data_IF_055271096606
#
_entry.id   IF_055271096606
#
_cell.length_a   1.000
_cell.length_b   1.000
_cell.length_c   1.000
_cell.angle_alpha   90.00
_cell.angle_beta   90.00
_cell.angle_gamma   90.00
#
_symmetry.space_group_name_H-M   'P 1'
#
loop_
_entity.id
_entity.type
_entity.pdbx_description
1 polymer ?
#
# COMPACT_ATOMS: atom_id res chain seq x y z
N UNK A 1 4.22 -26.45 -24.65
CA UNK A 1 5.10 -25.68 -24.12
C UNK A 1 4.29 -24.72 -23.03
N UNK A 2 4.00 -25.05 -21.59
CA UNK A 2 3.46 -24.31 -21.18
C UNK A 2 4.04 -23.01 -20.52
N UNK A 3 3.73 -21.74 -21.16
CA UNK A 3 4.51 -20.80 -21.15
C UNK A 3 3.92 -19.76 -19.93
N UNK A 4 4.76 -19.77 -18.67
CA UNK A 4 4.18 -18.81 -17.20
C UNK A 4 5.20 -17.05 -17.18
N UNK A 5 4.07 -16.60 -16.87
CA UNK A 5 4.88 -15.06 -17.05
C UNK A 5 3.96 -14.46 -15.93
N UNK A 6 5.03 -13.97 -15.28
CA UNK A 6 4.98 -13.49 -13.97
C UNK A 6 5.27 -11.73 -14.19
N UNK A 7 4.00 -11.01 -13.49
CA UNK A 7 3.70 -10.03 -13.71
C UNK A 7 3.34 -9.15 -12.68
N UNK A 8 4.11 -7.69 -12.36
CA UNK A 8 3.86 -6.93 -11.33
C UNK A 8 2.64 -5.94 -11.45
N UNK A 9 1.90 -6.06 -10.34
CA UNK A 9 0.42 -5.40 -10.06
C UNK A 9 0.95 -3.99 -9.58
N UNK A 10 0.11 -3.03 -9.20
CA UNK A 10 -0.19 -1.87 -8.20
C UNK A 10 -0.82 -2.51 -7.29
N UNK A 11 0.15 -2.12 -6.20
CA UNK A 11 -0.54 -2.57 -4.62
C UNK A 11 -1.89 -2.11 -4.65
N UNK A 12 -2.23 -0.92 -5.10
CA UNK A 12 -2.89 -0.05 -4.57
C UNK A 12 -4.38 0.04 -5.20
N UNK A 13 -4.73 -0.22 -6.89
CA UNK A 13 -5.08 0.30 -8.04
C UNK A 13 -5.51 -1.66 -8.19
N UNK A 14 -4.73 -2.65 -8.27
CA UNK A 14 -4.69 -4.02 -8.19
C UNK A 14 -4.68 -4.37 -9.79
N UNK A 15 -4.60 -3.16 -10.78
CA UNK A 15 -4.84 -2.82 -12.27
C UNK A 15 -3.85 -3.83 -13.33
N UNK A 16 -4.10 -4.91 -13.52
CA UNK A 16 -2.96 -5.54 -14.77
C UNK A 16 -2.97 -4.99 -15.78
N UNK A 17 -3.51 -4.31 -16.35
CA UNK A 17 -3.25 -3.45 -17.77
C UNK A 17 -2.09 -2.47 -18.09
N UNK A 18 -1.06 -2.36 -16.71
CA UNK A 18 -0.11 -1.77 -16.41
C UNK A 18 0.80 -2.17 -15.76
N UNK A 19 1.85 -1.75 -16.09
CA UNK A 19 3.60 -1.91 -15.28
C UNK A 19 3.60 -1.54 -13.76
N UNK A 20 3.49 -1.89 -13.02
CA UNK A 20 3.91 -1.04 -11.27
C UNK A 20 5.44 -1.45 -11.62
N UNK A 21 5.93 -0.41 -10.52
CA UNK A 21 7.51 -0.32 -9.85
C UNK A 21 7.25 0.02 -8.84
N UNK A 22 8.38 -0.82 -8.51
CA UNK A 22 8.77 -1.20 -6.92
C UNK A 22 9.50 0.10 -6.00
N UNK A 23 8.92 0.62 -4.97
CA UNK A 23 9.47 2.04 -4.19
C UNK A 23 9.63 1.42 -2.98
N UNK A 24 10.67 1.57 -2.47
CA UNK A 24 10.90 1.77 -0.94
C UNK A 24 10.52 3.36 -0.24
N UNK A 25 9.30 3.33 0.60
CA UNK A 25 9.37 4.80 1.05
C UNK A 25 9.98 4.73 2.26
N UNK A 26 10.75 5.67 2.86
CA UNK A 26 11.55 5.70 3.94
C UNK A 26 10.87 7.04 4.52
N UNK A 27 9.63 6.83 5.45
CA UNK A 27 9.36 8.30 6.57
C UNK A 27 10.48 8.62 7.29
N UNK A 28 11.29 9.96 7.50
CA UNK A 28 12.13 9.98 8.30
C UNK A 28 12.52 9.98 9.52
N UNK A 29 11.10 9.20 10.60
CA UNK A 29 11.20 8.92 12.03
C UNK A 29 10.35 7.24 12.04
N UNK A 30 10.54 6.46 10.91
CA UNK A 30 10.14 5.02 10.82
C UNK A 30 10.46 4.22 9.70
N UNK A 31 9.64 3.26 9.91
CA UNK A 31 10.52 1.83 9.34
C UNK A 31 10.27 1.89 7.76
N UNK A 32 10.79 1.57 6.57
CA UNK A 32 10.69 1.83 4.97
C UNK A 32 9.92 0.55 4.89
N UNK A 33 9.03 1.11 3.87
CA UNK A 33 7.73 0.37 3.45
C UNK A 33 7.89 0.31 1.61
N UNK A 34 8.20 -0.83 1.69
CA UNK A 34 8.10 -1.09 0.15
C UNK A 34 6.69 -1.49 -1.06
N UNK A 35 6.26 -0.64 -1.63
CA UNK A 35 5.50 -0.96 -2.44
C UNK A 35 5.24 -1.06 -4.02
N UNK A 36 4.59 -1.79 -4.96
CA UNK A 36 4.47 -2.13 -6.39
C UNK A 36 3.48 -0.76 -6.66
N UNK A 37 3.74 0.39 -7.33
CA UNK A 37 3.03 2.12 -7.62
C UNK A 37 3.11 2.27 -9.36
N UNK A 38 2.42 2.07 -9.59
CA UNK A 38 1.46 2.34 -10.88
C UNK A 38 2.23 3.98 -11.19
N UNK A 39 2.21 4.44 -12.59
CA UNK A 39 2.73 5.99 -12.82
C UNK A 39 1.27 6.71 -12.25
N UNK A 40 0.23 6.14 -12.21
CA UNK A 40 -1.08 7.15 -11.75
C UNK A 40 -0.35 7.16 -10.28
N UNK A 41 -0.39 6.75 -9.44
CA UNK A 41 -0.29 6.18 -8.24
C UNK A 41 1.03 6.40 -7.20
N UNK A 42 2.29 6.90 -8.02
CA UNK A 42 3.23 7.32 -7.50
C UNK A 42 3.10 8.67 -7.95
N UNK A 43 2.55 9.79 -8.61
CA UNK A 43 2.43 11.19 -9.21
C UNK A 43 1.89 11.32 -8.06
N UNK A 44 1.51 11.72 -7.13
CA UNK A 44 0.94 12.05 -5.98
C UNK A 44 2.13 12.04 -5.02
N UNK A 45 2.95 10.93 -5.17
CA UNK A 45 3.68 10.64 -3.85
C UNK A 45 5.39 11.16 -4.29
N UNK A 46 5.47 11.77 -5.63
CA UNK A 46 6.34 12.58 -6.41
C UNK A 46 6.20 13.81 -6.29
N UNK A 47 5.04 14.27 -6.59
CA UNK A 47 5.06 15.61 -5.77
C UNK A 47 5.03 16.39 -4.05
N UNK A 48 5.06 15.46 -3.31
CA UNK A 48 5.68 15.58 -1.95
C UNK A 48 7.00 15.35 -1.85
N UNK A 49 7.47 14.16 -2.24
CA UNK A 49 9.18 14.05 -2.10
C UNK A 49 9.95 14.21 -2.95
N UNK A 50 9.78 14.61 -4.36
CA UNK A 50 10.76 14.74 -5.18
C UNK A 50 11.00 13.45 -6.02
N UNK A 51 11.37 13.78 -6.92
CA UNK A 51 12.03 12.66 -7.96
C UNK A 51 11.78 11.10 -7.35
N UNK A 52 11.32 10.28 -7.40
CA UNK A 52 11.99 8.76 -6.60
C UNK A 52 12.87 7.92 -7.50
N UNK A 53 13.73 7.17 -6.93
CA UNK A 53 14.50 6.36 -7.46
C UNK A 53 13.41 4.80 -7.30
N UNK A 54 13.47 4.74 -8.42
CA UNK A 54 13.17 3.18 -7.83
C UNK A 54 13.75 2.13 -7.50
N UNK A 55 13.12 0.84 -7.03
CA UNK A 55 14.51 0.17 -6.03
C UNK A 55 15.27 -0.53 -6.66
N UNK A 56 15.01 -0.93 -8.17
CA UNK A 56 15.39 -1.83 -8.95
C UNK A 56 16.69 -0.87 -9.57
N UNK A 57 16.92 0.48 -9.33
CA UNK A 57 18.00 1.85 -9.96
C UNK A 57 18.57 1.90 -8.95
N UNK A 58 18.21 1.59 -7.41
CA UNK A 58 19.13 1.67 -6.35
C UNK A 58 20.22 0.97 -6.33
N UNK A 59 20.44 -0.35 -7.44
CA UNK A 59 20.86 -1.38 -6.83
C UNK A 59 22.35 -1.28 -8.49
N UNK A 60 21.58 -0.51 -8.95
CA UNK A 60 22.76 -0.11 -10.37
C UNK A 60 23.55 1.35 -10.48
N UNK A 61 24.31 1.28 -9.10
CA UNK A 61 25.43 2.09 -9.13
C UNK A 61 26.52 1.82 -10.46
N UNK A 62 27.01 3.55 -10.73
CA UNK A 62 28.01 3.09 -11.56
C UNK A 62 29.12 2.14 -11.17
N UNK A 63 29.37 1.63 -12.16
CA UNK A 63 30.56 0.62 -12.05
C UNK A 63 31.85 1.51 -11.77
N UNK A 64 32.49 1.78 -10.46
CA UNK A 64 33.84 2.22 -10.07
C UNK A 64 34.10 1.47 -8.68
N UNK A 65 34.87 0.53 -8.95
CA UNK A 65 36.09 -0.12 -8.20
C UNK A 65 35.94 0.65 -6.90
N UNK A 66 35.71 -0.04 -5.78
CA UNK A 66 36.44 -0.01 -4.37
C UNK A 66 36.26 -1.63 -4.23
N UNK A 67 37.38 -2.46 -4.44
CA UNK A 67 37.87 -3.95 -3.65
C UNK A 67 37.89 -3.68 -2.49
N UNK A 68 38.17 -4.28 -1.49
CA UNK A 68 38.15 -4.87 -0.09
C UNK A 68 36.78 -4.13 0.93
N UNK A 69 36.21 -5.25 1.74
CA UNK A 69 36.47 -6.43 2.42
C UNK A 69 35.47 -7.15 2.51
N UNK A 70 36.11 -8.76 2.83
CA UNK A 70 35.27 -9.74 2.92
C UNK A 70 34.64 -10.43 4.28
N UNK A 71 33.45 -10.96 3.96
CA UNK A 71 33.11 -11.65 5.14
C UNK A 71 31.68 -10.97 5.50
N UNK A 72 30.52 -11.87 5.50
CA UNK A 72 30.50 -13.61 5.80
C UNK A 72 29.31 -13.89 5.04
N UNK A 73 29.42 -15.49 4.79
CA UNK A 73 28.29 -16.42 3.90
C UNK A 73 28.30 -16.78 5.56
N UNK A 74 26.96 -17.15 6.05
CA UNK A 74 26.84 -17.96 6.71
C UNK A 74 25.81 -18.82 6.82
N UNK A 75 25.32 -19.52 6.19
CA UNK A 75 24.20 -20.63 6.03
C UNK A 75 24.73 -21.29 7.66
N UNK A 76 23.29 -21.85 8.36
CA UNK A 76 23.77 -23.22 8.43
C UNK A 76 21.81 -23.72 7.84
N UNK A 77 21.63 -25.01 7.23
CA UNK A 77 20.87 -26.12 6.94
C UNK A 77 20.71 -27.08 8.49
N UNK A 78 19.40 -27.06 9.07
CA UNK A 78 19.56 -28.26 9.45
C UNK A 78 17.46 -28.22 10.04
N UNK A 79 17.11 -29.25 9.46
CA UNK A 79 16.36 -31.17 10.20
C UNK A 79 14.80 -30.30 10.95
N UNK A 80 13.86 -30.69 10.52
CA UNK A 80 12.35 -31.88 11.04
C UNK A 80 11.94 -31.13 12.55
N UNK A 81 10.58 -31.06 12.21
CA UNK A 81 10.05 -32.32 13.01
C UNK A 81 8.38 -32.55 12.38
N UNK A 82 8.23 -33.39 11.42
CA UNK A 82 6.57 -33.43 11.58
C UNK A 82 5.97 -34.12 13.29
N UNK A 83 5.07 -33.44 13.70
CA UNK A 83 3.92 -33.89 14.39
C UNK A 83 2.55 -34.05 14.23
N UNK A 84 2.45 -34.85 14.40
CA UNK A 84 0.87 -35.73 14.07
C UNK A 84 -0.10 -36.10 15.05
N UNK A 85 -0.83 -35.45 14.63
CA UNK A 85 -2.42 -35.83 15.69
C UNK A 85 -2.84 -35.79 17.04
N UNK A 86 -4.03 -35.47 17.44
CA UNK A 86 -4.75 -35.80 18.24
C UNK A 86 -6.12 -35.09 18.02
N UNK A 87 -7.39 -36.03 18.52
CA UNK A 87 -8.59 -35.88 17.52
C UNK A 87 -9.50 -34.94 18.85
N UNK A 88 -10.23 -34.67 18.58
CA UNK A 88 -12.36 -34.81 19.11
C UNK A 88 -12.22 -33.61 20.15
N UNK A 89 -13.06 -32.83 19.82
CA UNK A 89 -14.51 -32.75 20.03
C UNK A 89 -15.43 -31.72 19.06
N UNK A 90 -16.40 -32.08 19.09
CA UNK A 90 -17.95 -31.58 18.50
C UNK A 90 -18.55 -31.05 19.66
N UNK A 91 -19.03 -29.89 19.18
CA UNK A 91 -20.00 -29.10 19.86
C UNK A 91 -20.93 -28.12 18.93
N UNK A 92 -21.69 -28.55 18.20
CA UNK A 92 -23.19 -27.09 17.34
C UNK A 92 -23.38 -26.48 18.83
N UNK A 93 -23.77 -25.10 18.35
CA UNK A 93 -24.87 -24.72 18.46
C UNK A 93 -24.43 -22.94 18.11
N UNK A 94 -26.20 -22.62 17.74
CA UNK A 94 -26.75 -21.39 17.26
C UNK A 94 -25.87 -20.39 16.13
N UNK A 95 -26.73 -20.07 15.37
CA UNK A 95 -26.77 -18.95 14.41
C UNK A 95 -27.62 -18.03 15.26
N UNK A 96 -27.24 -16.97 15.55
CA UNK A 96 -27.76 -15.54 16.02
C UNK A 96 -27.32 -14.43 15.29
N UNK A 97 -28.62 -14.36 14.61
CA UNK A 97 -28.32 -12.88 13.70
C UNK A 97 -28.59 -12.00 14.47
N UNK A 98 -27.23 -10.73 14.54
CA UNK A 98 -27.26 -9.78 15.06
C UNK A 98 -27.69 -8.85 13.84
N UNK A 99 -29.16 -8.18 13.90
CA UNK A 99 -29.88 -7.30 13.50
C UNK A 99 -28.78 -5.99 13.69
N UNK A 100 -27.83 -5.74 12.51
CA UNK A 100 -27.21 -4.20 12.19
C UNK A 100 -28.28 -3.57 12.44
N UNK A 101 -27.91 -2.45 13.10
CA UNK A 101 -29.07 -0.97 13.39
C UNK A 101 -28.77 -0.68 11.66
N UNK A 102 -29.44 -0.51 10.91
CA UNK A 102 -29.19 0.97 9.95
C UNK A 102 -28.17 2.09 9.77
N UNK A 103 -27.07 2.00 9.24
CA UNK A 103 -26.26 3.04 9.37
C UNK A 103 -26.93 3.97 9.17
N UNK A 104 -26.35 5.25 10.10
CA UNK A 104 -27.21 6.51 9.93
C UNK A 104 -26.32 7.23 8.69
N UNK A 105 -26.95 7.31 7.61
CA UNK A 105 -26.56 8.26 6.30
C UNK A 105 -25.74 9.20 6.78
N UNK A 106 -24.52 8.93 6.60
CA UNK A 106 -23.35 10.75 6.66
C UNK A 106 -24.29 11.58 5.93
N UNK A 107 -24.59 12.39 6.34
CA UNK A 107 -25.22 13.12 5.60
C UNK A 107 -24.34 14.12 5.25
N UNK A 108 -24.17 14.27 3.12
CA UNK A 108 -23.28 14.52 2.50
C UNK A 108 -23.70 15.77 2.86
N UNK A 109 -22.27 16.47 3.05
CA UNK A 109 -21.76 17.66 2.80
C UNK A 109 -22.11 18.32 1.30
N UNK A 110 -23.29 19.26 1.24
CA UNK A 110 -22.97 20.07 0.32
C UNK A 110 -21.62 20.51 -0.52
N UNK A 111 -21.33 20.16 -1.75
CA UNK A 111 -20.12 20.61 -2.22
C UNK A 111 -20.77 22.13 -3.24
N UNK A 112 -20.53 23.44 -2.20
CA UNK A 112 -20.82 24.49 -3.03
C UNK A 112 -19.57 25.11 -3.67
N UNK A 113 -20.33 25.64 -5.15
CA UNK A 113 -19.01 26.27 -5.60
C UNK A 113 -18.49 27.48 -5.04
N UNK A 114 -17.48 28.09 -5.65
CA UNK A 114 -16.63 29.49 -5.22
C UNK A 114 -17.90 30.50 -5.07
N UNK A 115 -18.57 30.66 -6.62
CA UNK A 115 -19.53 31.85 -6.41
C UNK A 115 -20.83 31.62 -5.37
N UNK A 116 -21.16 30.24 -5.11
CA UNK A 116 -22.35 30.46 -3.74
C UNK A 116 -21.70 30.53 -2.46
N UNK A 117 -20.40 30.47 -2.41
CA UNK A 117 -19.72 30.74 -0.90
C UNK A 117 -19.77 32.00 -0.71
N UNK A 118 -19.22 32.37 -2.15
CA UNK A 118 -19.33 34.29 -1.98
C UNK A 118 -20.36 35.16 -1.24
N UNK A 119 -21.47 34.40 -2.62
CA UNK A 119 -22.58 34.93 -2.59
C UNK A 119 -23.44 34.93 -0.98
N UNK A 120 -23.31 33.78 -0.50
CA UNK A 120 -23.38 33.63 0.94
C UNK A 120 -23.05 33.98 2.00
N UNK A 121 -21.66 34.47 1.89
CA UNK A 121 -20.47 34.82 2.91
C UNK A 121 -20.79 36.99 3.10
N UNK A 122 -21.47 37.07 1.51
CA UNK A 122 -22.06 38.79 1.33
C UNK A 122 -23.18 38.73 1.90
N UNK A 123 -24.24 37.87 1.80
CA UNK A 123 -25.73 37.64 2.53
C UNK A 123 -25.32 37.88 3.92
N UNK A 124 -24.48 36.95 4.59
CA UNK A 124 -24.78 36.87 6.34
C UNK A 124 -23.62 37.74 7.20
N UNK A 125 -22.80 38.33 5.71
CA UNK A 125 -22.36 40.08 6.12
C UNK A 125 -22.95 41.06 6.47
N UNK A 126 -24.58 40.81 5.73
CA UNK A 126 -25.28 42.23 5.70
C UNK A 126 -26.84 42.00 6.76
N UNK A 127 -26.96 40.72 7.00
CA UNK A 127 -27.77 40.27 8.26
C UNK A 127 -27.00 40.43 9.66
N UNK A 128 -25.64 40.62 9.29
CA UNK A 128 -24.95 41.14 10.88
C UNK A 128 -24.79 43.00 10.90
#
# INVERSE_FOLDING_TARGET
>A
MDLTITVRVCDICERKDRPATRYTLTPENGEGVTRDLCAEDIAPVEKVFGPLVPAEEAEQGPLYLNAVDEGEKSEPAAKKTTAKKTAAKKTTAKKTTVEKPPAQRRRRTRVATMDQIEAEKAARAKES
#
